data_IF_252110772227
#
_entry.id   IF_252110772227
#
_cell.length_a   1.000
_cell.length_b   1.000
_cell.length_c   1.000
_cell.angle_alpha   90.00
_cell.angle_beta   90.00
_cell.angle_gamma   90.00
#
_symmetry.space_group_name_H-M   'P 1'
#
loop_
_entity.id
_entity.type
_entity.pdbx_description
1 polymer ?
#
# COMPACT_ATOMS: atom_id res chain seq x y z
N UNK A 1 -33.51 -28.21 -21.29
CA UNK A 1 -32.75 -27.48 -21.65
C UNK A 1 -31.99 -26.49 -20.71
N UNK A 2 -30.85 -26.36 -20.31
CA UNK A 2 -30.14 -25.71 -19.48
C UNK A 2 -29.48 -24.27 -20.40
N UNK A 3 -29.78 -23.32 -19.81
CA UNK A 3 -29.65 -22.23 -20.63
C UNK A 3 -28.11 -21.85 -19.97
N UNK A 4 -26.78 -21.91 -20.58
CA UNK A 4 -25.49 -21.38 -20.42
C UNK A 4 -25.79 -20.17 -20.17
N UNK A 5 -25.42 -19.51 -18.84
CA UNK A 5 -25.18 -17.95 -19.10
C UNK A 5 -24.36 -17.56 -19.81
N UNK A 6 -24.47 -16.46 -20.87
CA UNK A 6 -23.23 -15.83 -21.53
C UNK A 6 -22.31 -14.98 -20.42
N UNK A 7 -21.54 -14.74 -20.24
CA UNK A 7 -20.51 -14.13 -18.94
C UNK A 7 -20.34 -13.20 -20.04
N UNK A 8 -21.07 -12.07 -20.07
CA UNK A 8 -20.43 -10.86 -20.75
C UNK A 8 -18.56 -10.50 -20.40
N UNK A 9 -18.24 -9.97 -21.77
CA UNK A 9 -16.82 -9.90 -21.11
C UNK A 9 -16.96 -8.68 -20.54
N UNK A 10 -15.60 -8.93 -19.27
CA UNK A 10 -15.92 -8.43 -18.39
C UNK A 10 -14.49 -6.48 -18.43
N UNK A 11 -14.72 -5.79 -18.87
CA UNK A 11 -14.32 -4.54 -19.39
C UNK A 11 -13.34 -4.52 -18.06
N UNK A 12 -11.56 -4.67 -18.24
CA UNK A 12 -10.98 -4.12 -17.25
C UNK A 12 -10.97 -3.22 -16.58
N UNK A 13 -10.77 -2.53 -15.05
CA UNK A 13 -10.59 -1.33 -14.77
C UNK A 13 -9.06 -0.50 -15.61
N UNK A 14 -9.13 1.05 -16.04
CA UNK A 14 -8.27 1.52 -16.67
C UNK A 14 -7.96 2.55 -15.36
N UNK A 15 -6.96 2.99 -15.70
CA UNK A 15 -6.60 4.65 -14.94
C UNK A 15 -7.55 5.56 -15.84
N UNK A 16 -7.52 6.30 -14.80
CA UNK A 16 -8.56 7.74 -15.88
C UNK A 16 -9.98 7.49 -15.57
N UNK A 17 -10.49 5.98 -15.99
CA UNK A 17 -11.92 5.41 -15.88
C UNK A 17 -12.95 6.52 -14.54
N UNK A 18 -14.15 6.98 -15.12
CA UNK A 18 -14.95 7.85 -14.78
C UNK A 18 -16.51 7.06 -14.29
N UNK A 19 -15.91 6.12 -13.33
CA UNK A 19 -17.41 5.42 -12.83
C UNK A 19 -17.66 5.88 -11.36
N UNK A 20 -19.06 5.65 -11.78
CA UNK A 20 -20.07 5.38 -10.41
C UNK A 20 -19.26 4.59 -9.77
N UNK A 21 -19.55 4.74 -8.21
CA UNK A 21 -19.57 3.63 -7.43
C UNK A 21 -19.83 2.51 -7.64
N UNK A 22 -21.37 2.20 -8.21
CA UNK A 22 -21.76 0.77 -8.41
C UNK A 22 -20.97 0.12 -9.51
N UNK A 23 -20.24 0.80 -10.89
CA UNK A 23 -19.92 0.37 -11.73
C UNK A 23 -18.29 0.05 -11.50
N UNK A 24 -17.97 1.04 -10.72
CA UNK A 24 -16.46 0.63 -10.00
C UNK A 24 -16.54 -0.38 -9.23
N UNK A 25 -17.60 -1.09 -8.65
CA UNK A 25 -17.55 -1.82 -7.48
C UNK A 25 -17.93 -4.08 -8.21
N UNK A 26 -18.83 -3.37 -9.44
CA UNK A 26 -19.27 -4.68 -10.67
C UNK A 26 -17.82 -5.03 -11.52
N UNK A 27 -17.26 -3.96 -11.79
CA UNK A 27 -15.81 -3.83 -12.79
C UNK A 27 -15.26 -4.44 -11.78
N UNK A 28 -14.63 -4.38 -10.56
CA UNK A 28 -13.77 -4.81 -9.66
C UNK A 28 -13.77 -6.38 -9.38
N UNK A 29 -14.93 -6.63 -9.16
CA UNK A 29 -15.76 -7.94 -8.42
C UNK A 29 -15.34 -9.01 -9.53
N UNK A 30 -15.60 -8.56 -11.00
CA UNK A 30 -15.83 -9.09 -12.18
C UNK A 30 -13.85 -9.24 -12.49
N UNK A 31 -13.12 -8.77 -11.93
CA UNK A 31 -11.61 -8.91 -12.44
C UNK A 31 -11.19 -10.04 -12.24
N UNK A 32 -10.95 -11.20 -13.23
CA UNK A 32 -10.58 -12.77 -12.89
C UNK A 32 -9.51 -12.60 -11.94
N UNK A 33 -8.54 -11.99 -12.19
CA UNK A 33 -6.93 -11.42 -11.48
C UNK A 33 -7.94 -10.17 -10.43
N UNK A 34 -8.04 -10.06 -9.49
CA UNK A 34 -8.22 -9.17 -8.88
C UNK A 34 -7.00 -8.44 -8.15
N UNK A 35 -6.74 -7.31 -8.69
CA UNK A 35 -5.39 -6.59 -8.32
C UNK A 35 -5.43 -6.67 -6.83
N UNK A 36 -4.82 -7.10 -5.90
CA UNK A 36 -4.89 -7.07 -4.65
C UNK A 36 -4.12 -5.74 -4.23
N UNK A 37 -4.86 -4.62 -3.42
CA UNK A 37 -4.34 -3.89 -3.36
C UNK A 37 -3.02 -4.44 -2.27
N UNK A 38 -1.68 -3.86 -2.55
CA UNK A 38 -0.59 -4.88 -1.40
C UNK A 38 -0.19 -3.29 -0.02
N UNK A 39 -0.16 -2.18 -0.85
CA UNK A 39 0.30 -1.08 -0.39
C UNK A 39 -0.50 0.22 -0.10
N UNK A 40 -1.27 0.66 1.11
CA UNK A 40 -2.06 2.02 0.91
C UNK A 40 -1.11 2.90 1.76
N UNK A 41 -0.88 4.03 0.89
CA UNK A 41 -0.38 5.22 1.74
C UNK A 41 -1.63 6.34 1.86
N UNK A 42 -1.27 7.27 3.29
CA UNK A 42 -2.27 8.66 3.84
C UNK A 42 -1.65 9.18 4.16
N UNK A 43 -1.75 10.54 3.60
CA UNK A 43 -1.39 11.65 4.72
C UNK A 43 -2.76 12.17 4.63
N UNK A 44 -2.70 12.36 5.92
CA UNK A 44 -3.40 13.42 7.25
C UNK A 44 -3.30 14.55 8.02
N UNK A 45 -4.17 15.52 8.40
CA UNK A 45 -3.85 16.25 8.99
C UNK A 45 -3.62 15.94 10.21
N UNK A 46 -4.93 15.21 10.71
CA UNK A 46 -4.70 14.95 12.14
C UNK A 46 -5.53 13.30 12.06
N UNK A 47 -4.75 12.75 13.41
CA UNK A 47 -5.97 11.17 13.75
C UNK A 47 -7.41 11.40 13.98
N UNK A 48 -8.16 12.83 13.92
CA UNK A 48 -9.44 13.16 14.14
C UNK A 48 -10.24 12.93 13.26
N UNK A 49 -8.89 13.93 11.60
CA UNK A 49 -9.30 14.04 10.42
C UNK A 49 -9.97 12.69 10.01
N UNK A 50 -9.71 11.47 10.20
CA UNK A 50 -9.44 10.27 9.47
C UNK A 50 -10.39 9.52 10.84
N UNK A 51 -11.62 8.59 10.60
CA UNK A 51 -11.93 7.15 10.80
C UNK A 51 -11.03 6.31 10.64
N UNK A 52 -9.49 6.32 11.43
CA UNK A 52 -8.38 5.55 11.05
C UNK A 52 -8.98 4.18 11.56
N UNK A 53 -9.70 4.04 12.60
CA UNK A 53 -10.63 2.33 12.74
C UNK A 53 -10.98 2.15 11.68
N UNK A 54 -12.09 2.30 11.12
CA UNK A 54 -13.31 1.89 10.08
C UNK A 54 -12.20 2.00 8.53
N UNK A 55 -11.39 3.02 8.02
CA UNK A 55 -10.50 2.37 6.89
C UNK A 55 -9.46 1.02 7.36
N UNK A 56 -8.45 1.12 8.70
CA UNK A 56 -7.93 0.25 8.80
C UNK A 56 -8.55 -1.01 9.03
N UNK A 57 -9.82 -1.23 9.64
CA UNK A 57 -10.27 -2.53 9.58
C UNK A 57 -11.07 -3.03 8.01
N UNK A 58 -11.20 -2.04 7.06
CA UNK A 58 -11.12 -2.05 5.99
C UNK A 58 -10.16 -2.87 4.73
N UNK A 59 -9.46 -2.24 5.52
CA UNK A 59 -8.03 -2.77 4.86
C UNK A 59 -7.94 -3.79 4.91
N UNK A 60 -7.90 -3.97 6.56
CA UNK A 60 -7.48 -5.11 6.66
C UNK A 60 -8.37 -6.34 6.49
N UNK A 61 -9.73 -6.57 6.90
CA UNK A 61 -10.37 -7.64 5.79
C UNK A 61 -9.97 -7.71 3.89
N UNK A 62 -9.65 -6.86 3.90
CA UNK A 62 -9.31 -6.98 2.02
C UNK A 62 -7.86 -6.97 2.23
N UNK A 63 -7.43 -7.74 3.09
CA UNK A 63 -5.96 -7.92 3.05
C UNK A 63 -4.90 -7.45 2.65
N UNK A 64 -5.07 -6.14 2.85
CA UNK A 64 -3.78 -4.88 2.25
C UNK A 64 -2.39 -5.77 3.23
N UNK A 65 -1.34 -5.60 2.45
CA UNK A 65 -0.30 -6.14 3.03
C UNK A 65 0.22 -5.10 4.06
N UNK A 66 0.48 -4.27 3.59
CA UNK A 66 1.08 -3.04 4.16
C UNK A 66 -0.02 -1.82 3.96
N UNK A 67 0.04 -0.49 5.32
CA UNK A 67 -0.30 0.56 5.56
C UNK A 67 0.10 1.48 6.53
N UNK A 68 0.07 3.01 5.67
CA UNK A 68 0.79 4.20 6.02
C UNK A 68 0.23 5.47 6.44
N UNK A 69 0.25 5.96 8.00
CA UNK A 69 -0.40 7.16 7.98
C UNK A 69 0.74 7.81 8.11
N UNK A 70 0.39 9.38 7.48
CA UNK A 70 1.06 10.58 7.92
C UNK A 70 0.40 11.56 8.38
N UNK A 71 0.84 11.38 9.50
CA UNK A 71 -0.08 12.50 10.31
C UNK A 71 0.96 13.62 10.40
N UNK A 72 0.48 15.07 9.93
CA UNK A 72 1.54 16.16 9.80
C UNK A 72 1.26 17.07 10.86
N UNK A 73 0.49 16.96 11.63
CA UNK A 73 -0.16 17.83 12.24
C UNK A 73 0.47 17.24 14.12
N UNK A 74 0.30 15.92 14.30
CA UNK A 74 1.04 15.32 15.26
C UNK A 74 2.40 14.87 15.24
N UNK A 75 3.29 15.54 13.49
CA UNK A 75 4.25 15.11 13.49
C UNK A 75 4.43 13.46 13.49
N UNK A 76 3.81 12.60 13.14
CA UNK A 76 3.90 11.05 13.12
C UNK A 76 3.85 10.33 12.38
N UNK A 77 4.40 9.02 12.15
CA UNK A 77 4.34 8.45 11.09
C UNK A 77 3.77 6.82 11.15
N UNK A 78 2.99 6.26 11.28
CA UNK A 78 2.58 5.13 11.27
C UNK A 78 2.64 4.03 10.26
N UNK A 79 2.95 3.03 10.38
CA UNK A 79 3.51 1.83 9.42
C UNK A 79 3.10 0.48 10.00
N UNK A 80 2.18 0.55 9.33
CA UNK A 80 1.18 -0.97 9.84
C UNK A 80 1.62 -2.01 8.61
N UNK A 81 1.80 -3.44 9.07
CA UNK A 81 2.05 -4.91 8.62
C UNK A 81 0.65 -5.50 8.77
N UNK A 82 0.26 -6.37 8.09
CA UNK A 82 -0.76 -7.42 8.21
C UNK A 82 0.21 -8.56 8.60
N UNK A 83 0.15 -8.98 9.66
CA UNK A 83 0.13 -10.24 10.38
C UNK A 83 -0.93 -11.02 10.42
N UNK A 84 -0.43 -12.44 9.88
CA UNK A 84 -2.00 -13.60 10.07
C UNK A 84 -3.29 -12.37 9.60
N UNK A 85 -4.37 -12.19 10.70
CA UNK A 85 -5.23 -11.28 10.63
C UNK A 85 -5.54 -9.64 11.23
N UNK A 86 -3.79 -9.31 11.77
CA UNK A 86 -4.04 -8.26 11.87
C UNK A 86 -2.68 -7.25 11.85
N UNK A 87 -3.08 -5.95 12.03
CA UNK A 87 -2.31 -4.83 11.54
C UNK A 87 -1.11 -4.77 13.10
N UNK A 88 0.20 -4.88 12.65
CA UNK A 88 1.32 -4.65 13.52
C UNK A 88 1.93 -3.71 13.18
N UNK A 89 2.10 -2.56 14.22
CA UNK A 89 3.02 -1.14 13.99
C UNK A 89 4.72 -1.79 13.51
N UNK A 90 4.92 -1.06 12.61
CA UNK A 90 6.08 -1.24 12.18
C UNK A 90 6.99 -0.38 13.11
N UNK A 91 8.32 -0.50 13.36
CA UNK A 91 9.03 0.33 14.09
C UNK A 91 10.39 0.10 13.41
N UNK A 92 11.38 1.96 13.91
CA UNK A 92 12.29 2.32 13.11
C UNK A 92 13.45 1.17 13.68
N UNK A 93 14.38 0.81 12.62
CA UNK A 93 15.73 0.44 13.26
C UNK A 93 16.75 0.97 14.12
N UNK A 94 17.65 0.68 14.40
CA UNK A 94 18.76 1.34 15.18
C UNK A 94 19.05 2.50 13.95
N UNK A 95 18.93 2.63 13.06
CA UNK A 95 19.42 3.73 11.82
C UNK A 95 18.05 4.41 11.84
N UNK A 96 16.87 4.28 12.60
CA UNK A 96 15.53 5.07 12.46
C UNK A 96 15.14 4.87 10.83
N UNK A 97 15.17 3.68 10.81
CA UNK A 97 14.83 3.48 8.95
C UNK A 97 13.65 2.51 9.47
N UNK A 98 12.52 2.36 8.50
CA UNK A 98 11.64 1.65 8.20
C UNK A 98 11.69 0.81 6.86
N UNK A 99 11.44 -0.30 6.67
CA UNK A 99 11.64 -1.06 5.71
C UNK A 99 10.33 -1.79 5.03
N UNK A 100 9.86 -1.44 3.83
CA UNK A 100 8.79 -2.16 3.21
C UNK A 100 9.69 -3.85 2.95
N UNK A 101 8.46 -4.68 4.09
CA UNK A 101 8.41 -6.10 3.67
C UNK A 101 7.93 -6.62 1.70
N UNK A 102 6.86 -5.69 2.32
CA UNK A 102 6.28 -6.21 0.80
C UNK A 102 7.13 -5.45 -0.61
N UNK A 103 7.55 -4.21 -0.27
CA UNK A 103 8.45 -4.00 -1.56
C UNK A 103 9.83 -3.94 -1.26
N UNK A 104 10.16 -4.68 -1.41
CA UNK A 104 12.09 -5.10 -1.09
C UNK A 104 12.43 -3.27 -2.10
N UNK A 105 12.97 -2.74 -0.92
CA UNK A 105 14.14 -1.65 -1.32
C UNK A 105 13.45 -0.22 -0.99
N UNK A 106 11.91 0.15 -0.98
CA UNK A 106 11.26 1.03 0.14
C UNK A 106 11.53 1.37 1.07
N UNK A 107 12.87 1.93 0.99
CA UNK A 107 13.33 2.33 2.73
C UNK A 107 12.82 3.68 3.05
N UNK A 108 12.75 3.97 4.40
CA UNK A 108 11.74 5.80 4.98
C UNK A 108 12.99 5.56 6.24
N UNK A 109 13.79 6.90 6.07
CA UNK A 109 14.65 7.56 6.86
C UNK A 109 13.08 8.48 8.05
N UNK A 110 12.87 7.68 8.96
CA UNK A 110 11.10 8.44 9.60
C UNK A 110 11.82 9.75 10.37
N UNK A 111 12.56 10.00 10.92
CA UNK A 111 12.79 11.18 11.85
C UNK A 111 13.72 12.19 10.23
N UNK A 112 13.79 11.84 9.27
CA UNK A 112 14.12 12.73 8.60
C UNK A 112 13.24 13.15 7.50
N UNK A 113 12.16 12.12 7.34
CA UNK A 113 11.00 12.66 6.97
C UNK A 113 9.96 13.49 7.39
N UNK A 114 10.07 13.14 8.75
CA UNK A 114 9.15 14.15 9.90
C UNK A 114 9.58 15.74 10.20
N UNK A 115 10.86 15.22 9.65
CA UNK A 115 11.60 16.85 9.86
C UNK A 115 11.97 17.91 8.35
N UNK A 116 11.49 17.22 7.41
CA UNK A 116 11.10 17.29 6.27
C UNK A 116 12.69 17.46 5.83
N UNK A 117 13.59 16.66 5.95
CA UNK A 117 14.89 15.88 5.41
C UNK A 117 14.73 15.45 4.33
N UNK A 118 14.72 15.88 3.11
CA UNK A 118 14.19 14.89 1.99
C UNK A 118 15.69 14.82 1.28
N UNK A 119 16.83 15.01 1.46
CA UNK A 119 17.92 14.93 0.52
C UNK A 119 18.18 13.31 1.19
N UNK A 120 18.15 13.04 2.75
CA UNK A 120 18.61 11.87 3.89
C UNK A 120 17.27 11.19 3.21
N UNK A 121 15.96 11.35 3.17
CA UNK A 121 14.51 10.46 2.77
C UNK A 121 15.33 9.78 1.33
N UNK A 122 15.94 10.38 0.56
CA UNK A 122 15.69 10.27 -0.63
C UNK A 122 16.94 9.30 -0.84
N UNK A 123 18.30 9.68 0.19
CA UNK A 123 19.40 8.90 0.27
C UNK A 123 19.00 7.53 0.62
N UNK A 124 18.54 7.76 1.82
CA UNK A 124 18.30 6.14 2.01
C UNK A 124 17.25 5.56 1.31
N UNK A 125 16.09 5.89 0.14
CA UNK A 125 15.89 5.35 -0.52
C UNK A 125 16.43 4.92 -1.70
N UNK A 126 17.19 5.85 -2.41
CA UNK A 126 18.34 5.33 -3.27
C UNK A 126 19.24 4.39 -2.81
N UNK A 127 19.61 4.03 -1.55
CA UNK A 127 20.44 2.69 -0.96
C UNK A 127 19.51 1.76 -0.93
N UNK A 128 18.16 1.88 -0.53
CA UNK A 128 17.20 0.19 -0.95
C UNK A 128 16.73 0.18 -2.00
N UNK A 129 16.70 0.69 -2.93
CA UNK A 129 16.79 1.05 -4.47
C UNK A 129 18.20 0.44 -5.21
N UNK A 130 19.26 0.76 -4.55
CA UNK A 130 20.26 -0.38 -4.86
C UNK A 130 20.91 -1.87 -4.14
N UNK A 131 19.62 -1.91 -3.25
CA UNK A 131 19.96 -3.33 -2.85
C UNK A 131 19.98 -4.25 -3.43
N UNK A 132 20.73 -5.48 -2.96
CA UNK A 132 20.34 -6.67 -3.68
C UNK A 132 18.88 -7.36 -3.64
N UNK A 133 18.38 -6.84 -2.42
CA UNK A 133 17.05 -7.85 -2.28
C UNK A 133 15.68 -6.91 -3.33
N UNK A 134 16.24 -5.55 -3.22
CA UNK A 134 15.45 -5.26 -4.52
C UNK A 134 15.45 -5.54 -5.84
N UNK A 135 17.24 -5.52 -6.46
CA UNK A 135 17.48 -6.15 -7.66
C UNK A 135 16.82 -7.82 -7.99
N UNK A 136 16.63 -8.67 -7.09
CA UNK A 136 15.68 -9.59 -6.72
C UNK A 136 14.39 -9.47 -7.32
N UNK A 137 13.72 -8.45 -6.36
CA UNK A 137 12.49 -8.68 -6.70
C UNK A 137 12.10 -7.72 -7.92
N UNK A 138 13.05 -6.95 -8.44
CA UNK A 138 12.94 -6.75 -9.95
C UNK A 138 13.10 -8.34 -10.97
N UNK A 139 13.68 -9.26 -10.52
CA UNK A 139 13.77 -9.99 -11.75
C UNK A 139 12.57 -11.16 -11.43
N UNK A 140 11.82 -11.14 -10.63
CA UNK A 140 10.88 -12.01 -10.37
C UNK A 140 9.79 -11.63 -11.06
N UNK A 141 9.43 -10.10 -10.72
CA UNK A 141 8.31 -9.39 -11.50
C UNK A 141 8.40 -9.34 -12.96
N UNK A 142 9.57 -9.30 -13.63
CA UNK A 142 9.62 -9.57 -14.87
C UNK A 142 9.30 -10.55 -15.30
N UNK A 143 9.15 -11.69 -15.01
CA UNK A 143 8.90 -13.05 -14.89
C UNK A 143 7.64 -13.46 -14.95
N UNK A 144 6.65 -12.38 -14.61
CA UNK A 144 5.29 -12.87 -14.76
C UNK A 144 4.56 -11.93 -15.79
#
# INVERSE_FOLDING_TARGET
MTVAATSLPTIPLENGDRLSRFEFERRYQAMPELKKVELVIEIAASSAAIDLHDKKRAYRRNQVREYLVWRTLEGRFDWFRLEADDYVSQVPDSQGIIRSQIFPGLWLAVSALLLGDMPTVLSVLHQGLDSPEHRAFRQETKSL
#
